data_IF_332027165488
#
_entry.id   IF_332027165488
#
_cell.length_a   1.000
_cell.length_b   1.000
_cell.length_c   1.000
_cell.angle_alpha   90.00
_cell.angle_beta   90.00
_cell.angle_gamma   90.00
#
_symmetry.space_group_name_H-M   'P 1'
#
loop_
_entity.id
_entity.type
_entity.pdbx_description
1 polymer ?
#
# COMPACT_ATOMS: atom_id res chain seq x y z
N UNK A 1 -6.54 12.57 -5.46
CA UNK A 1 -5.31 11.60 -5.54
C UNK A 1 -4.25 11.91 -5.96
N UNK A 2 -3.15 12.09 -4.86
CA UNK A 2 -1.80 12.24 -5.61
C UNK A 2 -0.80 10.71 -5.61
N UNK A 3 -0.61 10.60 -6.60
CA UNK A 3 0.30 9.03 -7.12
C UNK A 3 1.18 9.41 -8.05
N UNK A 4 2.54 8.83 -7.81
CA UNK A 4 3.39 8.71 -8.96
C UNK A 4 3.09 8.65 -10.30
N UNK A 5 3.75 8.91 -10.96
CA UNK A 5 3.53 9.11 -12.44
C UNK A 5 4.14 7.97 -12.59
N UNK A 6 3.86 7.17 -14.11
CA UNK A 6 4.27 6.28 -14.83
C UNK A 6 4.44 6.50 -16.47
N UNK A 7 5.12 5.94 -17.18
CA UNK A 7 5.50 5.80 -18.39
C UNK A 7 4.03 6.15 -19.06
N UNK A 8 4.00 7.02 -20.04
CA UNK A 8 2.77 7.58 -20.97
C UNK A 8 1.58 8.21 -20.13
N UNK A 9 1.77 8.44 -19.11
CA UNK A 9 -0.03 9.01 -18.56
C UNK A 9 0.44 10.10 -18.66
N UNK A 10 -0.54 10.94 -18.60
CA UNK A 10 -0.61 12.05 -18.06
C UNK A 10 -0.69 12.89 -16.62
N UNK A 11 0.11 13.59 -16.23
CA UNK A 11 0.33 14.44 -15.19
C UNK A 11 -1.30 14.46 -14.20
N UNK A 12 -2.27 14.92 -15.25
CA UNK A 12 -3.87 14.72 -14.38
C UNK A 12 -5.01 14.08 -15.30
N UNK A 13 -5.83 13.42 -14.86
CA UNK A 13 -7.09 12.98 -15.05
C UNK A 13 -7.77 12.73 -14.09
N UNK A 14 -9.24 13.10 -14.73
CA UNK A 14 -10.66 12.41 -13.69
C UNK A 14 -11.10 11.44 -14.23
N UNK A 15 -11.13 10.72 -13.26
CA UNK A 15 -11.69 8.79 -13.54
C UNK A 15 -12.87 8.84 -12.62
N UNK A 16 -14.00 8.67 -13.18
CA UNK A 16 -15.13 7.79 -11.88
C UNK A 16 -15.16 8.85 -11.36
N UNK A 17 -14.93 10.35 -11.33
CA UNK A 17 -15.06 11.39 -10.30
C UNK A 17 -13.93 11.58 -9.66
N UNK A 18 -12.70 10.95 -9.55
CA UNK A 18 -11.57 11.47 -8.56
C UNK A 18 -10.80 11.94 -9.36
N UNK A 19 -10.09 12.42 -9.37
CA UNK A 19 -8.99 14.05 -9.24
C UNK A 19 -7.42 13.07 -9.45
N UNK A 20 -7.03 12.58 -10.18
CA UNK A 20 -5.50 12.28 -9.86
C UNK A 20 -4.65 12.75 -10.48
N UNK A 21 -3.31 13.38 -9.70
CA UNK A 21 -2.79 13.85 -9.93
C UNK A 21 -1.56 13.67 -9.68
N UNK A 22 -0.69 13.14 -10.90
CA UNK A 22 0.26 11.69 -11.18
C UNK A 22 1.67 12.77 -11.18
N UNK A 23 2.13 12.91 -9.81
CA UNK A 23 3.29 13.81 -9.63
C UNK A 23 4.68 12.75 -9.79
N UNK A 24 5.35 13.69 -11.10
CA UNK A 24 6.92 13.56 -11.97
C UNK A 24 7.92 13.99 -10.58
N UNK A 25 8.92 13.40 -10.43
CA UNK A 25 10.21 13.41 -9.43
C UNK A 25 10.98 12.38 -10.38
N UNK A 26 12.10 13.40 -10.07
CA UNK A 26 13.60 12.73 -9.97
C UNK A 26 14.10 11.28 -9.47
N UNK A 27 13.73 10.30 -10.26
CA UNK A 27 14.52 8.68 -9.72
C UNK A 27 15.49 8.35 -9.14
N UNK A 28 16.04 8.02 -8.62
CA UNK A 28 17.12 7.36 -7.42
C UNK A 28 17.34 6.08 -7.46
N UNK A 29 18.27 5.40 -7.68
CA UNK A 29 19.08 4.49 -7.49
C UNK A 29 18.73 3.69 -5.84
N UNK A 30 18.61 4.14 -5.15
CA UNK A 30 18.30 4.40 -3.50
C UNK A 30 17.06 4.39 -3.56
N UNK A 31 16.48 3.37 -3.12
CA UNK A 31 14.82 3.34 -3.12
C UNK A 31 14.11 4.16 -1.67
N UNK A 32 15.01 4.52 -0.65
CA UNK A 32 14.40 5.18 0.19
C UNK A 32 14.11 6.93 0.14
N UNK A 33 15.77 7.07 -1.00
CA UNK A 33 15.52 8.73 -1.23
C UNK A 33 14.77 8.32 -2.55
N UNK A 34 14.56 7.54 -3.51
CA UNK A 34 13.68 7.82 -4.38
C UNK A 34 11.96 7.60 -3.69
N UNK A 35 11.56 7.00 -2.79
CA UNK A 35 10.42 6.90 -2.03
C UNK A 35 9.86 8.66 -1.79
N UNK A 36 11.70 9.27 -0.72
CA UNK A 36 11.76 10.43 -0.35
C UNK A 36 11.50 11.58 -1.24
N UNK A 37 11.71 11.65 -2.77
CA UNK A 37 11.75 12.32 -3.66
C UNK A 37 10.41 12.66 -4.13
N UNK A 38 9.95 10.94 -4.63
CA UNK A 38 8.19 11.30 -4.80
C UNK A 38 7.21 11.93 -3.93
N UNK A 39 7.78 11.41 -2.27
CA UNK A 39 6.61 11.77 -1.40
C UNK A 39 6.46 13.41 -1.49
N UNK A 40 7.88 14.18 -1.43
CA UNK A 40 7.89 15.98 -1.86
C UNK A 40 7.23 16.20 -2.89
N UNK A 41 7.22 15.48 -3.99
CA UNK A 41 6.84 16.10 -5.29
C UNK A 41 5.11 15.96 -4.92
N UNK A 42 4.57 14.65 -3.94
CA UNK A 42 3.17 14.63 -4.07
C UNK A 42 2.84 16.03 -3.08
N UNK A 43 3.54 16.32 -1.71
CA UNK A 43 3.48 17.32 -0.77
C UNK A 43 3.41 18.69 -2.05
N UNK A 44 4.58 18.96 -2.98
CA UNK A 44 4.13 20.33 -3.22
C UNK A 44 2.97 20.14 -4.48
N UNK A 45 2.60 18.71 -5.09
CA UNK A 45 1.15 18.39 -5.87
C UNK A 45 0.11 19.22 -4.68
N UNK A 46 0.12 18.80 -3.16
CA UNK A 46 -1.09 18.80 -2.36
C UNK A 46 -1.24 20.22 -2.16
N UNK A 47 -0.01 20.95 -1.49
CA UNK A 47 -0.25 22.25 -1.41
C UNK A 47 -0.73 23.04 -2.43
N UNK A 48 -0.07 22.68 -3.95
CA UNK A 48 -0.86 23.50 -4.92
C UNK A 48 -2.46 23.34 -5.56
N UNK A 49 -2.92 22.01 -4.77
CA UNK A 49 -4.32 21.64 -5.25
C UNK A 49 -5.09 22.34 -3.93
N UNK A 50 -4.59 22.28 -2.57
CA UNK A 50 -5.46 23.05 -1.91
C UNK A 50 -5.61 24.65 -2.03
N UNK A 51 -4.34 25.27 -2.28
CA UNK A 51 -4.26 26.17 -1.99
C UNK A 51 -5.36 26.81 -3.63
N UNK A 52 -5.42 26.08 -4.62
CA UNK A 52 -6.45 26.20 -5.37
C UNK A 52 -7.88 25.84 -5.40
N UNK A 53 -7.97 24.43 -4.48
CA UNK A 53 -9.59 24.43 -4.67
C UNK A 53 -10.35 24.24 -3.29
N UNK A 54 -9.54 25.01 -2.47
CA UNK A 54 -9.70 24.65 -1.10
C UNK A 54 -8.81 23.19 0.18
N UNK A 55 -9.18 23.41 0.99
CA UNK A 55 -8.77 22.53 2.37
C UNK A 55 -9.19 21.29 2.29
N UNK A 56 -8.62 20.03 2.00
CA UNK A 56 -8.90 18.93 2.53
C UNK A 56 -9.23 18.83 3.69
N UNK A 57 -10.27 17.89 4.58
CA UNK A 57 -10.78 17.53 5.63
C UNK A 57 -10.20 16.41 6.39
N UNK A 58 -9.54 15.43 5.40
CA UNK A 58 -8.79 14.05 5.62
C UNK A 58 -7.83 14.16 4.52
N UNK A 59 -6.64 13.83 5.14
CA UNK A 59 -5.80 13.16 4.13
C UNK A 59 -5.46 11.91 4.67
N UNK A 60 -5.44 11.02 3.55
CA UNK A 60 -5.36 9.51 2.98
C UNK A 60 -4.11 9.16 2.91
N UNK A 61 -2.86 8.53 4.04
CA UNK A 61 -1.76 8.01 2.85
C UNK A 61 -1.57 6.45 2.87
N UNK A 62 -1.26 6.00 2.03
CA UNK A 62 -0.76 4.35 2.14
C UNK A 62 0.46 4.15 2.17
N UNK A 63 0.99 3.10 3.02
CA UNK A 63 2.35 2.23 3.20
C UNK A 63 3.49 3.72 3.22
N UNK A 64 4.58 3.11 3.75
CA UNK A 64 5.39 3.96 4.27
C UNK A 64 6.20 5.19 3.06
N UNK A 65 6.27 4.72 2.22
CA UNK A 65 6.70 5.58 1.06
C UNK A 65 6.08 7.29 1.16
N UNK A 66 4.69 7.19 1.11
CA UNK A 66 4.84 8.57 1.45
C UNK A 66 4.35 8.85 3.39
N UNK A 67 4.81 8.32 3.82
CA UNK A 67 5.23 9.07 5.24
C UNK A 67 5.90 10.43 5.33
N UNK A 68 7.01 10.58 4.51
CA UNK A 68 7.23 11.63 4.49
C UNK A 68 6.65 13.28 3.67
N UNK A 69 5.72 12.94 3.06
CA UNK A 69 4.57 13.61 2.24
C UNK A 69 3.70 14.07 3.37
N UNK A 70 3.21 13.09 4.31
CA UNK A 70 1.95 13.26 5.25
C UNK A 70 2.93 13.96 6.63
N UNK A 71 3.97 13.92 6.58
CA UNK A 71 4.36 14.60 7.87
C UNK A 71 4.65 16.34 7.14
N UNK A 72 5.35 16.29 6.40
CA UNK A 72 5.17 18.05 5.51
C UNK A 72 3.84 18.33 5.16
N UNK A 73 2.68 17.58 4.83
CA UNK A 73 1.28 18.14 5.19
C UNK A 73 0.71 18.46 6.69
N UNK A 74 0.92 17.39 7.51
CA UNK A 74 0.61 17.84 9.07
C UNK A 74 1.23 18.71 9.56
N UNK A 75 2.74 19.48 9.45
CA UNK A 75 3.11 20.07 10.11
C UNK A 75 2.99 21.17 9.19
N UNK A 76 2.75 21.59 8.01
CA UNK A 76 2.37 22.79 7.10
C UNK A 76 1.27 23.20 7.53
N UNK A 77 0.35 22.49 7.31
CA UNK A 77 -1.46 22.56 7.53
C UNK A 77 -2.32 22.13 8.41
N UNK A 78 -1.75 20.94 9.16
CA UNK A 78 -2.37 20.55 10.43
C UNK A 78 -3.14 19.71 10.51
N UNK A 79 -3.06 18.70 8.81
CA UNK A 79 -4.15 18.05 8.38
C UNK A 79 -4.40 16.88 9.26
N UNK A 80 -5.38 16.72 9.23
CA UNK A 80 -6.06 15.17 10.31
C UNK A 80 -5.63 14.06 8.90
N UNK A 81 -4.73 12.77 9.31
CA UNK A 81 -4.21 11.64 9.20
C UNK A 81 -4.79 10.53 9.42
N UNK A 82 -5.12 10.02 8.07
CA UNK A 82 -5.39 8.31 8.40
C UNK A 82 -4.31 7.81 7.39
N UNK A 83 -4.02 6.84 8.09
CA UNK A 83 -2.35 5.76 7.72
C UNK A 83 -3.15 4.42 7.30
N UNK A 84 -2.55 4.17 6.17
CA UNK A 84 -3.40 2.81 6.12
C UNK A 84 -1.92 1.84 5.82
N UNK A 85 -1.76 0.73 6.43
CA UNK A 85 -0.13 -0.01 6.61
C UNK A 85 -0.88 -1.23 5.80
N UNK A 86 -0.23 -1.53 4.24
CA UNK A 86 -0.54 -2.91 3.88
C UNK A 86 0.08 -3.40 3.81
N UNK A 87 1.15 -3.68 4.38
CA UNK A 87 2.47 -4.78 4.84
C UNK A 87 3.33 -3.68 5.47
N UNK A 88 3.74 -4.42 6.88
CA UNK A 88 4.76 -3.94 7.38
C UNK A 88 5.99 -4.99 6.55
N UNK A 89 7.62 -4.16 7.16
CA UNK A 89 8.68 -4.68 6.81
C UNK A 89 8.88 -5.94 7.63
N UNK A 90 9.05 -5.81 8.08
CA UNK A 90 8.75 -6.94 9.32
C UNK A 90 8.39 -8.63 8.50
N UNK A 91 7.01 -8.42 7.98
CA UNK A 91 6.63 -9.59 7.75
C UNK A 91 6.96 -9.72 6.13
N UNK A 92 7.21 -8.60 5.44
CA UNK A 92 8.21 -8.86 4.07
C UNK A 92 9.69 -9.14 4.10
N UNK A 93 10.52 -9.52 5.21
CA UNK A 93 11.15 -10.16 5.99
C UNK A 93 11.39 -11.69 6.40
N UNK A 94 10.07 -11.69 6.16
CA UNK A 94 9.68 -13.22 6.53
C UNK A 94 9.80 -13.19 8.28
N UNK A 95 9.48 -12.66 8.76
CA UNK A 95 9.07 -12.71 10.36
C UNK A 95 10.50 -12.27 10.79
N UNK A 96 11.95 -11.43 10.04
CA UNK A 96 13.23 -11.65 10.92
C UNK A 96 13.20 -9.93 10.98
N UNK A 97 13.52 -9.47 11.39
CA UNK A 97 14.60 -8.02 11.58
C UNK A 97 16.61 -8.21 10.67
N UNK A 98 16.01 -7.30 9.80
CA UNK A 98 17.28 -6.66 9.41
C UNK A 98 17.68 -5.19 9.64
N UNK A 99 19.02 -4.99 9.62
CA UNK A 99 19.58 -3.81 9.57
C UNK A 99 19.71 -3.25 8.12
N UNK A 100 19.99 -1.59 8.20
CA UNK A 100 20.18 -1.20 7.01
C UNK A 100 19.22 -0.71 6.37
N UNK A 101 18.37 -0.66 5.10
CA UNK A 101 17.38 -0.41 4.51
C UNK A 101 16.09 -1.15 4.87
N UNK A 102 16.17 -1.99 5.91
CA UNK A 102 14.92 -2.58 5.94
C UNK A 102 14.66 -1.85 7.55
N UNK A 103 16.10 -1.73 8.13
CA UNK A 103 15.72 -0.91 9.75
C UNK A 103 15.07 0.68 9.45
N UNK A 104 15.45 1.08 8.64
CA UNK A 104 15.51 2.51 7.56
C UNK A 104 13.62 2.64 7.29
N UNK A 105 13.04 1.70 6.50
CA UNK A 105 11.71 2.05 6.16
C UNK A 105 11.23 1.25 7.45
N UNK A 106 11.06 0.26 8.21
CA UNK A 106 10.48 -0.05 9.47
C UNK A 106 10.65 1.41 10.69
N UNK A 107 11.70 2.04 10.65
CA UNK A 107 11.37 3.73 11.50
C UNK A 107 10.45 4.10 10.79
N UNK A 108 10.62 4.54 9.32
CA UNK A 108 9.43 4.99 8.35
C UNK A 108 8.01 4.52 8.86
N UNK A 109 7.89 3.73 8.55
CA UNK A 109 6.55 2.91 9.23
C UNK A 109 6.01 3.18 10.73
N UNK A 110 7.13 3.31 11.45
CA UNK A 110 6.68 3.58 12.47
C UNK A 110 6.57 5.03 12.75
N UNK A 111 7.48 5.69 12.43
CA UNK A 111 6.86 7.02 12.04
C UNK A 111 5.43 7.83 11.77
N UNK A 112 5.28 6.93 10.64
CA UNK A 112 4.01 6.98 9.99
C UNK A 112 2.78 6.95 10.98
N UNK A 113 2.87 5.67 11.46
CA UNK A 113 1.71 5.15 12.49
C UNK A 113 2.32 6.13 13.78
N UNK A 114 2.94 6.87 13.94
CA UNK A 114 3.27 7.70 15.03
C UNK A 114 2.59 9.18 14.80
N UNK A 115 2.80 9.95 13.40
CA UNK A 115 2.06 11.09 13.11
C UNK A 115 0.11 11.06 12.52
N UNK A 116 0.08 9.64 12.26
CA UNK A 116 -1.53 9.78 11.98
C UNK A 116 -2.18 9.72 13.10
N UNK A 117 -3.88 10.17 12.68
CA UNK A 117 -4.67 9.87 13.57
C UNK A 117 -5.17 8.92 14.15
N UNK A 118 -5.59 8.42 12.78
CA UNK A 118 -6.11 6.68 12.82
C UNK A 118 -4.94 5.94 11.79
N UNK A 119 -4.49 4.47 12.63
CA UNK A 119 -4.22 3.65 11.62
C UNK A 119 -5.12 2.64 10.88
N UNK A 120 -5.16 2.14 9.95
CA UNK A 120 -5.61 1.01 8.99
C UNK A 120 -4.81 0.01 8.62
N UNK A 121 -5.27 -1.22 8.95
CA UNK A 121 -4.67 -2.71 8.71
C UNK A 121 -5.82 -3.22 7.70
N UNK A 122 -5.41 -4.58 7.08
CA UNK A 122 -6.45 -5.08 6.03
C UNK A 122 -6.67 -6.47 6.62
N UNK A 123 -5.91 -7.16 8.00
CA UNK A 123 -6.48 -8.29 9.18
C UNK A 123 -6.09 -7.94 10.67
N UNK A 124 -6.91 -8.67 11.24
CA UNK A 124 -6.52 -8.88 12.86
C UNK A 124 -5.37 -9.54 13.55
N UNK A 125 -4.54 -10.16 12.22
CA UNK A 125 -3.30 -10.55 12.49
C UNK A 125 -2.42 -9.19 11.75
N UNK A 126 -2.49 -8.24 11.11
CA UNK A 126 -1.47 -7.31 10.89
C UNK A 126 -1.85 -5.76 12.06
N UNK A 127 -2.73 -6.22 12.64
CA UNK A 127 -3.28 -5.31 14.15
C UNK A 127 -2.12 -5.40 15.09
N UNK A 128 -2.38 -6.59 15.32
CA UNK A 128 -1.90 -7.23 16.64
C UNK A 128 0.06 -7.42 16.74
N UNK A 129 0.32 -7.70 15.02
CA UNK A 129 1.77 -7.63 14.43
C UNK A 129 2.30 -6.52 14.46
N UNK A 130 1.27 -5.16 13.85
CA UNK A 130 1.58 -4.02 13.87
C UNK A 130 1.41 -3.03 15.34
N UNK A 131 0.77 -3.36 16.18
CA UNK A 131 0.66 -2.86 17.57
C UNK A 131 1.69 -3.46 18.45
N UNK A 132 2.38 -5.05 18.22
CA UNK A 132 3.76 -5.31 18.91
C UNK A 132 4.76 -4.59 18.48
N UNK A 133 5.05 -4.48 16.95
CA UNK A 133 6.28 -4.13 16.08
C UNK A 133 6.20 -2.16 16.60
N UNK A 134 5.19 -1.45 16.36
CA UNK A 134 5.27 -0.13 16.59
C UNK A 134 4.56 0.58 17.83
N UNK A 135 3.75 0.00 19.07
CA UNK A 135 3.62 0.25 19.65
C UNK A 135 2.36 0.91 20.17
N UNK A 136 1.65 1.20 18.72
CA UNK A 136 0.67 1.97 18.29
C UNK A 136 -0.65 1.13 19.43
N UNK A 137 -1.15 2.34 19.80
CA UNK A 137 -2.45 1.92 21.48
C UNK A 137 -3.52 1.87 20.47
N UNK A 138 -4.45 0.43 20.79
CA UNK A 138 -5.54 -0.17 19.95
C UNK A 138 -6.82 0.94 19.69
N UNK A 139 -6.81 1.59 20.63
CA UNK A 139 -8.31 3.04 20.04
C UNK A 139 -7.66 3.81 18.64
N UNK A 140 -6.14 3.86 18.35
CA UNK A 140 -5.65 4.19 17.26
C UNK A 140 -6.22 3.86 16.09
N UNK A 141 -6.18 2.39 16.03
CA UNK A 141 -6.12 1.63 15.07
C UNK A 141 -7.33 0.60 14.49
N UNK A 142 -7.79 0.67 13.36
CA UNK A 142 -8.80 0.03 12.47
C UNK A 142 -8.91 -0.79 11.55
N UNK A 143 -9.82 -2.18 12.02
CA UNK A 143 -9.29 -3.08 10.99
C UNK A 143 -10.59 -3.13 9.85
N UNK A 144 -9.65 -2.95 8.38
CA UNK A 144 -10.90 -2.65 7.56
C UNK A 144 -10.39 -3.44 6.02
N UNK A 145 -11.37 -5.07 6.40
CA UNK A 145 -11.04 -5.94 5.26
C UNK A 145 -10.49 -5.40 3.90
N UNK A 146 -9.90 -5.65 3.31
CA UNK A 146 -9.67 -5.83 1.53
C UNK A 146 -10.88 -6.52 0.95
N UNK A 147 -11.35 -5.79 -0.09
CA UNK A 147 -12.74 -6.20 -1.10
C UNK A 147 -12.08 -6.63 -2.03
N UNK A 148 -12.90 -7.74 -2.80
CA UNK A 148 -12.35 -7.94 -4.28
C UNK A 148 -14.13 -7.91 -5.16
N UNK A 149 -13.58 -7.53 -6.20
CA UNK A 149 -14.64 -7.56 -7.07
C UNK A 149 -15.18 -8.87 -7.56
N UNK A 150 -16.43 -9.42 -6.94
CA UNK A 150 -16.86 -10.51 -7.00
C UNK A 150 -17.22 -10.63 -8.69
N UNK A 151 -17.64 -9.59 -9.51
CA UNK A 151 -18.40 -9.70 -10.67
C UNK A 151 -17.43 -9.87 -11.48
N UNK A 152 -15.76 -10.30 -11.37
CA UNK A 152 -14.79 -10.48 -12.24
C UNK A 152 -14.33 -12.43 -11.98
N UNK A 153 -15.82 -12.79 -11.04
CA UNK A 153 -15.03 -14.04 -10.72
C UNK A 153 -16.65 -14.70 -10.68
N UNK A 154 -17.43 -14.24 -10.88
CA UNK A 154 -19.10 -14.76 -10.89
C UNK A 154 -19.20 -15.41 -12.03
N UNK A 155 -18.62 -16.24 -12.70
CA UNK A 155 -18.81 -16.58 -13.97
C UNK A 155 -18.73 -18.44 -14.35
N UNK A 156 -19.30 -18.86 -15.28
CA UNK A 156 -19.10 -20.02 -15.22
C UNK A 156 -18.04 -20.65 -16.56
N UNK A 157 -17.48 -21.38 -15.95
CA UNK A 157 -16.21 -21.84 -17.13
C UNK A 157 -16.36 -23.36 -17.41
N UNK A 158 -15.92 -24.05 -18.44
CA UNK A 158 -16.09 -25.47 -18.37
C UNK A 158 -14.34 -26.19 -17.94
N UNK A 159 -15.03 -26.44 -16.61
CA UNK A 159 -13.56 -26.82 -15.97
C UNK A 159 -12.97 -27.77 -16.47
N UNK A 160 -13.54 -28.97 -17.71
CA UNK A 160 -12.96 -29.85 -18.49
C UNK A 160 -11.87 -29.41 -19.57
N UNK A 161 -12.09 -27.56 -20.30
CA UNK A 161 -11.20 -27.15 -21.10
C UNK A 161 -10.42 -26.28 -20.65
N UNK A 162 -10.41 -26.27 -19.85
CA UNK A 162 -9.50 -25.35 -18.59
C UNK A 162 -8.39 -26.33 -18.28
N UNK A 163 -8.73 -27.69 -17.43
CA UNK A 163 -7.30 -28.59 -16.99
C UNK A 163 -6.88 -29.15 -18.21
N UNK A 164 -7.65 -29.49 -19.44
CA UNK A 164 -7.18 -30.05 -20.62
C UNK A 164 -6.04 -28.75 -21.41
N UNK A 165 -5.95 -27.51 -21.15
CA UNK A 165 -4.89 -26.68 -21.52
C UNK A 165 -3.56 -26.97 -20.63
N UNK A 166 -3.22 -27.64 -19.67
CA UNK A 166 -2.47 -28.38 -18.67
C UNK A 166 -2.37 -29.35 -18.66
N UNK A 167 -3.03 -30.24 -19.90
CA UNK A 167 -3.18 -31.72 -19.69
C UNK A 167 -3.69 -32.59 -18.59
N UNK A 168 -4.55 -31.75 -17.74
CA UNK A 168 -4.69 -32.79 -16.48
C UNK A 168 -5.80 -33.39 -17.36
N UNK A 169 -6.67 -34.71 -16.44
CA UNK A 169 -7.68 -35.24 -16.93
C UNK A 169 -8.91 -34.35 -16.62
N UNK A 170 -10.18 -34.58 -17.17
CA UNK A 170 -11.59 -33.57 -16.65
C UNK A 170 -11.72 -34.16 -15.18
N UNK A 171 -11.54 -35.22 -14.93
CA UNK A 171 -12.17 -35.94 -13.89
C UNK A 171 -10.94 -36.04 -12.50
N UNK A 172 -9.64 -35.97 -12.71
CA UNK A 172 -8.39 -36.34 -11.92
C UNK A 172 -8.65 -34.99 -11.01
N UNK A 173 -7.99 -35.26 -9.28
CA UNK A 173 -8.35 -34.22 -8.60
C UNK A 173 -7.11 -33.37 -8.93
N UNK A 174 -7.34 -32.23 -8.41
CA UNK A 174 -6.75 -31.13 -8.93
C UNK A 174 -6.65 -29.93 -7.61
N UNK A 175 -5.55 -29.65 -7.01
CA UNK A 175 -5.25 -28.84 -6.44
C UNK A 175 -4.61 -27.50 -6.62
N UNK A 176 -4.70 -26.68 -6.70
CA UNK A 176 -4.33 -25.09 -7.57
C UNK A 176 -3.77 -24.19 -6.03
N UNK A 177 -2.50 -23.93 -6.38
CA UNK A 177 -2.03 -22.94 -5.86
C UNK A 177 -1.97 -21.39 -6.48
N UNK A 178 -2.21 -20.57 -6.72
CA UNK A 178 -2.01 -19.00 -7.33
C UNK A 178 -1.48 -18.12 -5.75
N UNK A 179 -0.42 -17.78 -6.29
CA UNK A 179 0.45 -17.06 -5.52
C UNK A 179 2.14 -16.49 -5.95
N UNK A 180 3.12 -15.75 -5.78
CA UNK A 180 4.12 -15.20 -6.30
C UNK A 180 4.56 -16.32 -5.80
N UNK A 181 5.89 -16.37 -5.96
CA UNK A 181 6.47 -17.67 -5.70
C UNK A 181 7.88 -17.12 -4.54
N UNK A 182 6.97 -17.38 -3.35
CA UNK A 182 8.38 -16.50 -2.23
C UNK A 182 8.31 -17.13 -1.12
N UNK A 183 8.88 -17.28 -0.34
CA UNK A 183 9.23 -17.95 1.15
C UNK A 183 7.65 -17.35 1.49
N UNK A 184 7.12 -16.27 1.70
CA UNK A 184 6.11 -15.54 2.95
C UNK A 184 5.09 -16.07 2.24
N UNK A 185 4.68 -17.06 0.90
CA UNK A 185 3.70 -17.24 -0.12
C UNK A 185 3.88 -18.70 0.34
N UNK A 186 4.38 -19.70 0.97
CA UNK A 186 4.87 -20.99 1.00
C UNK A 186 4.46 -22.27 -0.06
N UNK A 187 4.76 -22.13 -1.21
CA UNK A 187 4.69 -23.11 -2.22
C UNK A 187 5.47 -23.96 -2.26
N UNK A 188 6.59 -23.76 -1.30
CA UNK A 188 7.20 -25.15 -0.81
C UNK A 188 6.92 -25.70 0.17
N UNK A 189 5.64 -25.47 0.67
CA UNK A 189 5.07 -26.49 1.89
C UNK A 189 4.14 -27.34 1.15
N UNK A 190 3.41 -26.86 -0.01
CA UNK A 190 2.51 -27.49 -0.73
C UNK A 190 2.81 -28.91 -1.59
#
# INVERSE_FOLDING_TARGET
>A
MFTRIGPGQREYDCIDGVHYHRCSFAFNPDLVQEMHNMSKAMAHAFFACEDFCGKFDIVHGHDWHVVPALDEIKKARGRKIVFTLHSNQYGRDGNHFHDGKAATIRGIEWYGTYIADRVIVATQTMKGESQWLHRIPEWKMRVVHNAVNFNKFNGWINPAEIKAKYHIGPLDPTVLFVGRMTYQKGPDLL
#
